data_IF_608380517589
#
_entry.id   IF_608380517589
#
_cell.length_a   1.000
_cell.length_b   1.000
_cell.length_c   1.000
_cell.angle_alpha   90.00
_cell.angle_beta   90.00
_cell.angle_gamma   90.00
#
_symmetry.space_group_name_H-M   'P 1'
#
loop_
_entity.id
_entity.type
_entity.pdbx_description
1 polymer ?
#
# COMPACT_ATOMS: atom_id res chain seq x y z
N UNK A 1 18.95 23.14 -4.45
CA UNK A 1 17.55 23.74 -4.46
C UNK A 1 16.62 22.81 -4.07
N UNK A 2 15.49 23.04 -2.86
CA UNK A 2 14.42 21.77 -2.58
C UNK A 2 13.40 22.00 -4.24
N UNK A 3 13.62 21.23 -4.47
CA UNK A 3 12.04 21.10 -5.48
C UNK A 3 11.13 20.86 -4.62
N UNK A 4 10.27 21.91 -4.48
CA UNK A 4 8.89 21.63 -4.27
C UNK A 4 7.96 21.40 -5.14
N UNK A 5 7.18 19.96 -5.04
CA UNK A 5 6.26 19.71 -5.68
C UNK A 5 4.69 20.59 -5.17
N UNK A 6 4.49 21.59 -6.07
CA UNK A 6 3.35 21.91 -5.84
C UNK A 6 2.20 21.27 -5.34
N UNK A 7 1.30 21.34 -3.97
CA UNK A 7 0.03 20.89 -3.88
C UNK A 7 -0.98 21.65 -4.58
N UNK A 8 -1.50 20.94 -5.66
CA UNK A 8 -2.25 22.07 -6.27
C UNK A 8 -3.64 21.86 -5.72
N UNK A 9 -4.49 20.90 -4.76
CA UNK A 9 -5.29 20.62 -4.67
C UNK A 9 -5.71 19.50 -3.73
N UNK A 10 -6.34 19.59 -3.03
CA UNK A 10 -7.10 18.52 -2.60
C UNK A 10 -8.37 17.99 -2.62
N UNK A 11 -8.93 16.50 -2.93
CA UNK A 11 -10.73 16.45 -2.78
C UNK A 11 -10.41 15.37 -1.56
N UNK A 12 -11.57 15.20 -1.01
CA UNK A 12 -12.25 14.28 0.08
C UNK A 12 -13.73 14.06 -0.16
N UNK A 13 -14.07 12.64 0.53
CA UNK A 13 -15.30 12.29 0.21
C UNK A 13 -16.48 13.19 0.93
N UNK A 14 -16.20 14.17 1.99
CA UNK A 14 -16.83 15.52 2.88
C UNK A 14 -15.61 16.75 2.67
N UNK A 15 -16.45 17.71 2.23
CA UNK A 15 -16.07 18.78 2.15
C UNK A 15 -15.92 19.59 3.57
N UNK A 16 -16.26 19.22 4.56
CA UNK A 16 -16.61 19.41 6.11
C UNK A 16 -15.19 18.90 5.94
N UNK A 17 -14.71 17.60 6.38
CA UNK A 17 -13.91 16.96 7.10
C UNK A 17 -12.46 17.25 5.82
N UNK A 18 -12.47 17.69 4.47
CA UNK A 18 -11.05 18.61 4.13
C UNK A 18 -10.95 19.97 4.44
N UNK A 19 -12.40 20.51 4.74
CA UNK A 19 -12.06 21.87 5.35
C UNK A 19 -11.47 21.81 6.85
N UNK A 20 -11.63 20.79 7.57
CA UNK A 20 -11.62 21.20 8.95
C UNK A 20 -10.14 20.72 9.02
N UNK A 21 -9.33 19.38 8.33
CA UNK A 21 -7.97 19.33 8.10
C UNK A 21 -7.22 20.66 7.43
N UNK A 22 -7.75 21.31 6.09
CA UNK A 22 -7.40 22.06 5.76
C UNK A 22 -7.06 23.04 6.70
N UNK A 23 -7.83 24.39 7.74
CA UNK A 23 -7.51 24.94 8.63
C UNK A 23 -6.41 24.49 9.66
N UNK A 24 -5.82 23.48 9.82
CA UNK A 24 -4.89 23.01 10.60
C UNK A 24 -3.63 23.11 9.80
N UNK A 25 -3.60 23.31 8.60
CA UNK A 25 -2.26 24.03 7.87
C UNK A 25 -2.10 25.29 7.35
N UNK A 26 -0.45 26.14 7.95
CA UNK A 26 0.06 26.95 7.29
C UNK A 26 -0.44 27.57 6.28
N UNK A 27 -0.42 27.10 5.27
CA UNK A 27 -0.50 27.46 3.50
C UNK A 27 -1.11 25.68 2.95
N UNK A 28 -2.42 26.39 3.07
CA UNK A 28 -3.45 24.92 2.42
C UNK A 28 -3.95 25.08 1.06
N UNK A 29 -3.59 23.79 0.55
CA UNK A 29 -3.88 24.02 -0.92
C UNK A 29 -5.22 24.17 -1.11
N UNK A 30 -6.07 24.17 -2.42
CA UNK A 30 -7.64 24.35 -2.34
C UNK A 30 -8.09 23.66 -2.07
N UNK A 31 -9.69 23.45 -1.69
CA UNK A 31 -10.14 22.33 -1.66
C UNK A 31 -11.33 22.19 -3.24
N UNK A 32 -11.36 21.38 -4.06
CA UNK A 32 -11.57 20.91 -4.86
C UNK A 32 -12.79 19.36 -5.04
N UNK A 33 -13.33 19.55 -6.20
CA UNK A 33 -13.81 18.09 -6.78
C UNK A 33 -13.14 17.13 -7.02
N UNK A 34 -13.15 15.74 -7.13
CA UNK A 34 -12.14 15.38 -7.96
C UNK A 34 -11.78 15.64 -9.47
N UNK A 35 -12.83 15.97 -9.91
CA UNK A 35 -12.78 16.19 -12.17
C UNK A 35 -12.04 17.21 -11.94
N UNK A 36 -12.34 18.34 -11.00
CA UNK A 36 -11.11 19.55 -10.72
C UNK A 36 -9.73 19.58 -10.59
N UNK A 37 -9.65 18.54 -9.58
CA UNK A 37 -8.50 18.20 -8.90
C UNK A 37 -7.84 17.50 -10.52
N UNK A 38 -8.22 16.30 -10.93
CA UNK A 38 -7.71 15.48 -11.53
C UNK A 38 -7.47 16.80 -13.46
N UNK A 39 -8.51 17.35 -13.39
CA UNK A 39 -8.25 18.48 -14.65
C UNK A 39 -6.66 19.37 -14.04
N UNK A 40 -6.93 19.62 -13.09
CA UNK A 40 -5.48 20.85 -13.07
C UNK A 40 -4.00 20.47 -12.16
N UNK A 41 -4.19 19.15 -12.24
CA UNK A 41 -2.87 18.18 -11.67
C UNK A 41 -2.17 17.46 -12.68
N UNK A 42 -0.94 17.31 -12.43
CA UNK A 42 0.07 16.31 -13.46
C UNK A 42 -0.19 14.89 -13.09
N UNK A 43 -0.13 14.70 -11.49
CA UNK A 43 0.23 13.11 -10.62
C UNK A 43 -0.94 13.91 -9.73
N UNK A 44 -1.60 12.28 -9.91
CA UNK A 44 -3.25 12.55 -8.69
C UNK A 44 -2.34 11.25 -7.22
N UNK A 45 -2.58 11.51 -6.14
CA UNK A 45 -2.38 10.79 -5.21
C UNK A 45 -3.37 10.24 -4.51
N UNK A 46 -3.39 9.12 -4.49
CA UNK A 46 -4.52 8.61 -3.71
C UNK A 46 -4.19 8.02 -2.35
N UNK A 47 -5.04 9.05 -1.34
CA UNK A 47 -4.66 8.33 -0.10
C UNK A 47 -5.74 8.23 0.61
N UNK A 48 -7.31 7.66 0.05
CA UNK A 48 -8.78 8.16 0.69
C UNK A 48 -8.92 6.43 1.05
N UNK A 49 -8.04 4.80 0.24
CA UNK A 49 -8.36 3.89 0.53
C UNK A 49 -8.92 3.21 -0.67
N UNK A 50 -8.47 1.91 -0.73
CA UNK A 50 -8.60 1.17 -1.69
C UNK A 50 -9.79 0.84 -2.67
N UNK A 51 -11.37 1.49 -1.77
CA UNK A 51 -12.73 0.92 -2.87
C UNK A 51 -12.46 2.24 -3.87
N UNK A 52 -11.58 3.60 -3.78
CA UNK A 52 -11.72 4.89 -4.58
C UNK A 52 -10.96 4.65 -5.94
N UNK A 53 -10.19 3.64 -5.91
CA UNK A 53 -8.67 3.01 -7.21
C UNK A 53 -10.03 2.93 -8.32
N UNK A 54 -10.57 1.69 -8.39
CA UNK A 54 -10.96 1.61 -9.78
C UNK A 54 -11.54 2.79 -10.33
N UNK A 55 -12.45 3.81 -9.92
CA UNK A 55 -12.65 4.91 -10.46
C UNK A 55 -12.44 6.24 -10.75
N UNK A 56 -10.90 6.36 -9.94
CA UNK A 56 -10.64 7.49 -9.36
C UNK A 56 -9.50 6.86 -10.87
N UNK A 57 -8.45 5.81 -11.02
CA UNK A 57 -7.53 5.74 -11.68
C UNK A 57 -8.28 5.78 -13.20
N UNK A 58 -9.55 5.22 -13.63
CA UNK A 58 -10.29 5.49 -14.65
C UNK A 58 -10.38 6.84 -15.19
N UNK A 59 -10.50 7.98 -14.38
CA UNK A 59 -11.06 8.86 -14.48
C UNK A 59 -9.51 9.72 -15.32
N UNK A 60 -9.00 9.47 -14.02
CA UNK A 60 -7.00 10.13 -14.26
C UNK A 60 -6.29 9.81 -15.26
N UNK A 61 -6.64 8.20 -15.88
CA UNK A 61 -6.11 7.61 -16.81
C UNK A 61 -6.97 8.24 -18.02
N UNK A 62 -7.61 8.54 -18.45
CA UNK A 62 -9.05 8.89 -19.44
C UNK A 62 -8.33 10.68 -19.68
N UNK A 63 -8.07 10.90 -18.60
CA UNK A 63 -7.31 12.62 -18.79
C UNK A 63 -5.59 13.13 -18.77
N UNK A 64 -5.17 11.66 -19.45
CA UNK A 64 -4.03 11.45 -19.56
C UNK A 64 -2.96 11.63 -18.41
N UNK A 65 -3.21 11.51 -17.21
CA UNK A 65 -2.23 11.87 -15.56
C UNK A 65 -2.14 10.90 -15.08
N UNK A 66 -0.52 11.02 -14.37
CA UNK A 66 -0.20 9.56 -13.92
C UNK A 66 -0.96 9.96 -12.47
N UNK A 67 -0.85 8.21 -11.75
CA UNK A 67 -1.14 7.88 -10.66
C UNK A 67 -0.39 7.45 -9.42
N UNK A 68 -0.79 8.13 -8.47
CA UNK A 68 0.54 7.56 -7.15
C UNK A 68 -0.78 6.80 -6.29
N UNK A 69 -0.53 5.28 -6.27
CA UNK A 69 -1.65 4.47 -5.23
C UNK A 69 -0.85 4.08 -4.10
N UNK A 70 -1.56 4.99 -2.99
CA UNK A 70 -0.98 4.19 -1.73
C UNK A 70 -1.55 2.99 -1.25
N UNK A 71 -2.93 2.69 -1.71
CA UNK A 71 -3.79 1.85 -1.50
C UNK A 71 -3.37 0.58 -2.49
N UNK A 72 -1.94 0.44 -3.11
CA UNK A 72 -1.86 -0.60 -3.73
C UNK A 72 -2.45 -2.26 -4.21
N UNK A 73 -3.02 -2.64 -2.46
CA UNK A 73 -3.91 -3.73 -2.58
C UNK A 73 -5.00 -3.68 -3.39
N UNK A 74 -6.29 -2.19 -3.68
CA UNK A 74 -6.68 -2.42 -4.72
C UNK A 74 -6.31 -3.39 -6.23
N UNK A 75 -4.88 -2.56 -6.80
CA UNK A 75 -4.64 -3.20 -7.68
C UNK A 75 -4.36 -5.00 -7.80
N UNK A 76 -4.56 -5.07 -6.70
CA UNK A 76 -4.35 -6.88 -7.07
C UNK A 76 -5.86 -7.03 -6.83
N UNK A 77 -6.85 -6.88 -6.80
CA UNK A 77 -8.52 -6.94 -6.91
C UNK A 77 -8.34 -6.15 -8.28
N UNK A 78 -8.23 -5.48 -8.65
CA UNK A 78 -8.31 -5.01 -9.86
C UNK A 78 -7.17 -4.61 -11.09
N UNK A 79 -6.80 -5.71 -11.42
CA UNK A 79 -5.38 -5.94 -12.39
C UNK A 79 -6.07 -5.11 -14.35
N UNK A 80 -7.17 -5.48 -14.05
CA UNK A 80 -7.63 -4.20 -15.51
C UNK A 80 -6.77 -2.78 -15.74
N UNK A 81 -6.60 -2.29 -14.03
CA UNK A 81 -6.21 -0.60 -14.01
C UNK A 81 -4.87 -0.87 -14.43
N UNK A 82 -4.03 -1.75 -14.53
CA UNK A 82 -2.42 -1.50 -14.90
C UNK A 82 -2.93 -1.82 -16.35
N UNK A 83 -3.34 -2.41 -17.03
CA UNK A 83 -3.74 -2.77 -18.44
C UNK A 83 -3.88 -0.99 -19.15
N UNK A 84 -4.99 -0.62 -18.48
CA UNK A 84 -5.73 1.04 -18.92
C UNK A 84 -4.74 1.90 -18.42
N UNK A 85 -3.83 1.79 -17.52
CA UNK A 85 -2.79 2.76 -17.57
C UNK A 85 -1.77 2.82 -18.51
N UNK A 86 -1.47 1.18 -19.23
CA UNK A 86 -0.51 0.65 -20.47
C UNK A 86 -1.27 1.56 -21.52
N UNK A 87 -2.56 1.53 -22.12
CA UNK A 87 -3.21 1.86 -23.01
C UNK A 87 -3.28 3.57 -22.98
N UNK A 88 -3.23 3.43 -21.77
CA UNK A 88 -2.91 5.49 -21.87
C UNK A 88 -1.81 5.66 -21.47
N UNK A 89 -0.67 5.17 -21.63
CA UNK A 89 0.20 5.40 -22.02
C UNK A 89 0.84 6.32 -20.64
N UNK A 90 0.46 6.14 -19.52
CA UNK A 90 0.01 6.77 -18.16
C UNK A 90 0.79 6.01 -16.66
N UNK A 91 1.24 6.64 -16.17
CA UNK A 91 1.98 5.77 -15.34
C UNK A 91 1.27 5.52 -13.88
N UNK A 92 1.51 4.34 -13.09
CA UNK A 92 1.31 4.35 -11.95
C UNK A 92 2.44 3.63 -10.71
N UNK A 93 2.46 4.95 -10.27
CA UNK A 93 3.76 5.22 -8.90
C UNK A 93 3.54 4.18 -7.74
N UNK A 94 3.75 3.16 -6.90
CA UNK A 94 3.63 2.44 -6.01
C UNK A 94 4.87 2.82 -4.90
N UNK A 95 4.58 3.71 -3.88
CA UNK A 95 5.80 3.61 -2.72
C UNK A 95 5.57 2.24 -2.08
N UNK A 96 6.89 1.88 -1.74
CA UNK A 96 6.93 0.86 -1.32
C UNK A 96 6.67 0.71 0.55
N UNK A 97 6.28 1.52 0.87
CA UNK A 97 5.15 1.80 1.82
C UNK A 97 6.02 1.18 3.17
N UNK A 98 5.97 0.41 3.68
CA UNK A 98 6.30 -0.11 5.32
C UNK A 98 7.50 -1.07 4.77
N UNK A 99 7.78 -1.56 3.55
CA UNK A 99 8.60 -2.44 3.20
C UNK A 99 9.91 -2.04 2.86
N UNK A 100 11.11 -2.82 2.70
CA UNK A 100 12.38 -2.49 2.71
C UNK A 100 12.67 -3.70 0.98
N UNK A 101 13.84 -3.65 0.33
CA UNK A 101 14.93 -4.55 -0.35
C UNK A 101 13.65 -4.71 -1.82
N UNK A 102 12.12 -3.82 -1.49
CA UNK A 102 12.13 -4.55 -2.89
C UNK A 102 12.68 -4.45 -4.37
N UNK A 103 13.75 -3.33 -4.16
CA UNK A 103 14.48 -3.37 -5.32
C UNK A 103 15.05 -4.70 -5.90
N UNK A 104 15.57 -5.18 -4.66
CA UNK A 104 16.40 -6.78 -4.61
C UNK A 104 15.69 -7.49 -5.28
N UNK A 105 14.41 -7.73 -4.88
CA UNK A 105 13.20 -8.59 -4.80
C UNK A 105 13.22 -8.38 -6.74
N UNK A 106 12.86 -6.86 -7.34
CA UNK A 106 12.32 -7.00 -8.46
C UNK A 106 13.46 -7.47 -9.26
N UNK A 107 14.98 -6.89 -8.83
CA UNK A 107 16.37 -7.48 -9.40
C UNK A 107 16.43 -9.05 -9.47
N UNK A 108 15.94 -9.64 -8.35
CA UNK A 108 15.85 -11.25 -8.69
C UNK A 108 14.67 -11.72 -9.27
N UNK A 109 13.82 -10.93 -9.56
CA UNK A 109 12.88 -11.54 -10.83
C UNK A 109 12.93 -11.71 -12.03
N UNK A 110 14.26 -10.66 -12.62
CA UNK A 110 15.00 -11.29 -13.94
C UNK A 110 15.35 -12.26 -14.19
N UNK A 111 15.59 -13.06 -13.03
CA UNK A 111 15.86 -14.65 -13.68
C UNK A 111 14.53 -14.99 -12.69
N UNK A 112 15.42 -16.70 -11.83
CA UNK A 112 14.04 -17.71 -11.68
C UNK A 112 14.29 -17.13 -10.18
N UNK A 113 12.83 -16.78 -9.61
CA UNK A 113 12.41 -17.34 -8.55
C UNK A 113 11.55 -18.67 -8.03
N UNK A 114 12.05 -19.44 -7.20
CA UNK A 114 11.28 -20.55 -7.02
C UNK A 114 10.15 -20.24 -5.54
N UNK A 115 10.40 -19.42 -4.72
CA UNK A 115 9.33 -18.89 -3.78
C UNK A 115 9.57 -17.15 -3.02
N UNK A 116 8.57 -17.07 -2.53
CA UNK A 116 8.00 -15.77 -2.15
C UNK A 116 7.21 -16.31 -0.91
N UNK A 117 7.66 -15.48 0.13
CA UNK A 117 7.01 -15.81 1.57
C UNK A 117 7.41 -14.41 2.44
N UNK A 118 6.21 -14.10 2.80
CA UNK A 118 6.10 -13.28 3.69
C UNK A 118 5.45 -13.34 5.18
N UNK A 119 6.00 -13.20 6.01
CA UNK A 119 5.39 -13.74 7.25
C UNK A 119 5.16 -11.97 7.95
N UNK A 120 4.18 -11.87 8.19
CA UNK A 120 3.81 -10.34 9.01
C UNK A 120 3.17 -10.81 10.56
N UNK A 121 3.66 -10.07 11.70
CA UNK A 121 3.36 -10.08 12.89
C UNK A 121 2.36 -8.84 13.33
N UNK A 122 1.58 -9.03 13.84
CA UNK A 122 0.69 -7.46 14.40
C UNK A 122 0.12 -7.92 15.68
N UNK A 123 0.18 -6.90 16.36
CA UNK A 123 -1.17 -6.40 17.39
C UNK A 123 -2.37 -7.08 17.35
N UNK A 124 -3.21 -7.62 17.72
CA UNK A 124 -4.29 -8.20 17.60
C UNK A 124 -5.22 -7.15 17.68
N UNK A 125 -5.31 -6.02 18.03
CA UNK A 125 -5.96 -4.78 17.59
C UNK A 125 -6.17 -4.57 16.33
N UNK A 126 -4.85 -4.62 15.46
CA UNK A 126 -4.71 -4.15 13.95
C UNK A 126 -5.47 -5.67 12.97
N UNK A 127 -5.70 -6.17 13.53
CA UNK A 127 -6.06 -7.56 12.73
C UNK A 127 -8.13 -7.76 13.57
N UNK A 128 -8.53 -6.99 14.34
CA UNK A 128 -9.48 -7.45 15.15
C UNK A 128 -10.61 -6.71 13.51
N UNK A 129 -11.97 -7.32 13.38
CA UNK A 129 -12.35 -7.40 12.87
C UNK A 129 -12.08 -7.56 11.37
N UNK A 130 -11.16 -7.80 11.30
CA UNK A 130 -11.22 -8.23 9.78
C UNK A 130 -12.09 -9.07 8.74
N UNK A 131 -12.16 -8.84 7.64
CA UNK A 131 -13.81 -9.54 7.21
C UNK A 131 -12.92 -11.21 7.13
N UNK A 132 -12.02 -11.53 6.80
CA UNK A 132 -11.11 -12.90 7.19
C UNK A 132 -11.50 -13.51 8.65
N UNK A 133 -11.70 -12.80 9.54
CA UNK A 133 -11.98 -13.45 10.49
C UNK A 133 -13.21 -13.16 11.02
N UNK A 134 -13.95 -11.86 10.69
CA UNK A 134 -15.30 -12.45 10.63
C UNK A 134 -16.28 -13.78 10.00
N UNK A 135 -16.04 -13.42 8.75
CA UNK A 135 -16.72 -14.41 8.09
C UNK A 135 -16.10 -15.77 9.15
N UNK A 136 -15.32 -16.34 9.71
CA UNK A 136 -15.30 -17.72 10.21
C UNK A 136 -15.34 -17.43 11.73
N UNK A 137 -15.98 -16.44 12.05
CA UNK A 137 -16.48 -16.36 13.61
C UNK A 137 -15.15 -16.30 14.75
N UNK A 138 -13.58 -15.75 13.73
CA UNK A 138 -12.87 -15.95 14.80
C UNK A 138 -12.31 -14.19 15.41
N UNK A 139 -12.43 -14.41 16.44
CA UNK A 139 -11.72 -13.31 17.79
C UNK A 139 -10.43 -13.48 17.96
N UNK A 140 -9.61 -12.62 17.54
CA UNK A 140 -7.96 -12.58 18.19
C UNK A 140 -7.84 -12.09 19.63
N UNK A 141 -8.94 -11.01 20.00
CA UNK A 141 -8.63 -10.74 21.22
C UNK A 141 -8.77 -11.83 22.09
N UNK A 142 -8.26 -11.50 22.92
CA UNK A 142 -7.67 -12.51 23.88
C UNK A 142 -7.10 -13.42 24.09
N UNK A 143 -6.07 -13.47 22.69
CA UNK A 143 -5.26 -14.61 22.81
C UNK A 143 -4.21 -14.16 23.52
N UNK A 144 -3.55 -15.26 24.11
CA UNK A 144 -2.35 -14.56 25.45
C UNK A 144 -0.87 -15.22 24.59
N UNK A 145 -1.15 -16.21 23.45
CA UNK A 145 0.20 -16.59 22.85
C UNK A 145 0.21 -16.05 21.16
N UNK A 146 1.12 -15.87 20.48
CA UNK A 146 1.26 -15.47 19.43
C UNK A 146 0.19 -16.58 18.35
N UNK A 147 -0.33 -16.50 17.53
CA UNK A 147 -0.80 -17.38 16.69
C UNK A 147 -0.98 -16.97 15.26
N UNK A 148 -0.96 -18.04 14.28
CA UNK A 148 -0.76 -18.02 13.22
C UNK A 148 -2.50 -17.83 12.63
N UNK A 149 -3.06 -16.88 11.90
CA UNK A 149 -4.78 -16.68 11.71
C UNK A 149 -4.71 -17.00 10.26
N UNK A 150 -3.61 -16.63 9.56
CA UNK A 150 -4.04 -17.11 8.06
C UNK A 150 -2.57 -17.59 7.31
N UNK A 151 -3.12 -18.02 6.55
CA UNK A 151 -1.99 -18.38 5.79
C UNK A 151 -2.70 -18.62 4.30
N UNK A 152 -1.82 -18.19 2.95
CA UNK A 152 -2.13 -18.37 1.99
C UNK A 152 -1.63 -17.25 0.67
N UNK A 153 -2.69 -16.95 -0.94
CA UNK A 153 -1.54 -16.20 -1.22
C UNK A 153 -1.67 -14.47 -1.24
N UNK A 154 -0.72 -13.88 -1.41
CA UNK A 154 -0.67 -12.63 -1.44
C UNK A 154 -2.57 -12.02 -1.93
N UNK A 155 -3.09 -12.93 -3.12
CA UNK A 155 -4.37 -12.25 -3.54
C UNK A 155 -5.21 -12.31 -2.28
N UNK A 156 -5.63 -13.81 -1.43
CA UNK A 156 -6.26 -13.96 -0.63
C UNK A 156 -6.30 -13.22 0.75
N UNK A 157 -4.87 -12.74 0.90
CA UNK A 157 -4.74 -11.30 2.12
C UNK A 157 -5.30 -10.49 1.78
N UNK A 158 -5.24 -9.95 0.48
CA UNK A 158 -5.79 -8.87 0.16
C UNK A 158 -7.09 -8.53 0.24
N UNK A 159 -7.64 -9.71 -0.41
CA UNK A 159 -9.33 -9.98 -0.11
C UNK A 159 -9.81 -10.03 1.74
N UNK A 160 -8.88 -11.00 2.07
CA UNK A 160 -9.30 -11.37 3.76
C UNK A 160 -8.85 -10.45 5.02
N UNK A 161 -7.94 -9.16 4.68
CA UNK A 161 -7.57 -8.48 4.95
C UNK A 161 -7.25 -7.00 4.59
N UNK A 162 -8.20 -6.06 3.65
CA UNK A 162 -7.95 -5.15 3.18
C UNK A 162 -7.30 -4.11 3.70
N UNK A 163 -7.59 -3.83 4.93
CA UNK A 163 -6.90 -2.70 5.83
C UNK A 163 -5.17 -2.97 5.99
N UNK A 164 -4.71 -4.12 5.95
CA UNK A 164 -3.72 -4.16 5.93
C UNK A 164 -2.39 -5.35 5.25
N UNK A 165 -3.15 -4.79 3.67
CA UNK A 165 -2.15 -5.68 2.53
C UNK A 165 -1.29 -4.77 2.11
N UNK A 166 -1.29 -3.43 1.91
CA UNK A 166 -0.72 -2.49 0.76
C UNK A 166 0.81 -3.41 0.66
N UNK A 167 1.41 -3.86 2.06
CA UNK A 167 2.94 -4.60 1.65
C UNK A 167 2.86 -6.02 1.31
N UNK A 168 1.75 -6.90 1.43
CA UNK A 168 1.92 -8.04 0.85
C UNK A 168 1.50 -7.78 -0.98
N UNK A 169 0.97 -6.53 -1.46
CA UNK A 169 0.47 -6.46 -2.41
C UNK A 169 2.28 -6.05 -3.12
N UNK A 170 2.86 -5.00 -2.58
CA UNK A 170 4.03 -4.42 -2.94
C UNK A 170 5.26 -5.58 -3.25
N UNK A 171 5.19 -6.68 -1.95
CA UNK A 171 5.93 -7.72 -2.21
C UNK A 171 5.67 -8.46 -3.47
N UNK A 172 4.14 -8.64 -3.73
CA UNK A 172 3.91 -9.78 -4.72
C UNK A 172 4.00 -8.96 -6.08
N UNK A 173 4.33 -7.56 -6.31
CA UNK A 173 3.98 -6.82 -7.60
C UNK A 173 5.42 -7.11 -8.00
N UNK A 174 6.71 -6.95 -6.90
CA UNK A 174 7.91 -6.93 -6.88
C UNK A 174 8.52 -8.40 -7.33
N UNK A 175 8.25 -9.30 -7.28
CA UNK A 175 8.42 -10.74 -7.69
C UNK A 175 7.61 -11.32 -8.56
N UNK A 176 6.66 -12.41 -8.04
CA UNK A 176 6.77 -13.64 -8.86
C UNK A 176 4.99 -13.15 -8.79
N UNK A 177 3.99 -12.21 -8.60
CA UNK A 177 2.81 -12.12 -8.79
C UNK A 177 1.77 -12.65 -7.19
N UNK A 178 1.00 -11.97 -7.29
CA UNK A 178 -0.09 -12.31 -5.91
C UNK A 178 -0.33 -13.79 -5.96
N UNK A 179 -0.53 -14.32 -6.66
CA UNK A 179 -1.22 -15.87 -6.75
C UNK A 179 -0.24 -17.09 -6.42
N UNK A 180 1.28 -16.76 -6.13
CA UNK A 180 2.33 -16.99 -6.11
C UNK A 180 3.22 -17.07 -4.94
N UNK A 181 2.65 -15.70 -4.56
CA UNK A 181 3.62 -15.22 -2.97
C UNK A 181 2.71 -15.41 -2.14
N UNK A 182 3.14 -15.94 -1.29
CA UNK A 182 2.73 -16.50 -0.19
C UNK A 182 2.88 -15.65 1.27
N UNK A 183 1.54 -15.23 1.81
CA UNK A 183 1.13 -14.58 2.88
C UNK A 183 1.29 -15.44 4.28
N UNK A 184 1.73 -15.32 5.22
CA UNK A 184 1.23 -15.58 6.64
C UNK A 184 1.17 -14.56 7.69
N UNK A 185 -0.06 -14.63 8.55
CA UNK A 185 -0.54 -13.36 8.96
C UNK A 185 -0.08 -13.94 10.63
N UNK A 186 0.36 -13.50 11.30
CA UNK A 186 0.42 -13.74 13.07
C UNK A 186 0.01 -12.43 13.47
N UNK A 187 -0.74 -12.60 14.57
CA UNK A 187 -1.32 -12.15 15.85
C UNK A 187 -0.58 -12.12 16.79
N UNK A 188 -0.39 -11.78 17.26
CA UNK A 188 0.43 -11.40 18.48
C UNK A 188 0.36 -10.46 19.82
N UNK A 189 -0.08 -10.78 20.91
CA UNK A 189 -0.36 -10.12 22.29
C UNK A 189 0.67 -9.21 22.56
N UNK A 190 0.35 -8.09 23.18
CA UNK A 190 1.20 -6.96 23.29
C UNK A 190 2.20 -6.04 22.63
N UNK A 191 2.18 -6.86 20.79
CA UNK A 191 2.78 -6.11 20.13
C UNK A 191 3.13 -4.89 19.85
N UNK A 192 3.71 -3.99 20.03
CA UNK A 192 3.35 -2.65 19.41
C UNK A 192 4.04 -1.82 18.40
N UNK A 193 4.11 -2.59 17.54
CA UNK A 193 4.96 -2.50 16.15
C UNK A 193 4.02 -3.39 15.33
N UNK A 194 4.45 -3.36 13.72
CA UNK A 194 4.27 -4.04 12.81
C UNK A 194 5.73 -4.99 12.12
N UNK A 195 5.77 -6.16 12.29
CA UNK A 195 7.01 -6.71 12.54
C UNK A 195 6.66 -7.35 10.78
N UNK A 196 7.78 -7.53 10.05
CA UNK A 196 7.33 -8.55 8.36
C UNK A 196 8.95 -9.01 8.07
N UNK A 197 8.76 -10.05 7.62
CA UNK A 197 9.83 -10.90 7.43
C UNK A 197 9.51 -11.75 6.35
N UNK A 198 10.69 -10.88 5.20
CA UNK A 198 10.37 -11.82 3.70
C UNK A 198 11.60 -12.55 3.18
N UNK A 199 11.53 -13.70 2.80
CA UNK A 199 12.10 -15.13 2.31
C UNK A 199 11.87 -14.79 1.10
N UNK A 200 13.18 -14.53 0.13
CA UNK A 200 13.29 -14.78 -1.70
C UNK A 200 13.78 -15.70 -1.89
N UNK A 201 13.17 -16.80 -2.39
CA UNK A 201 14.51 -17.92 -2.62
C UNK A 201 14.52 -18.31 -4.60
N UNK A 202 15.40 -18.48 -5.03
CA UNK A 202 16.04 -18.78 -6.16
C UNK A 202 17.19 -18.91 -6.99
N UNK A 203 17.20 -18.74 -8.18
CA UNK A 203 18.97 -19.07 -8.97
C UNK A 203 19.81 -18.09 -8.43
N UNK A 204 19.42 -17.14 -7.89
CA UNK A 204 20.13 -15.72 -7.19
C UNK A 204 20.87 -16.59 -6.18
N UNK A 205 20.02 -17.48 -4.86
CA UNK A 205 20.39 -17.39 -3.91
C UNK A 205 19.14 -17.40 -2.84
N UNK A 206 19.55 -16.84 -2.17
CA UNK A 206 18.63 -16.42 -1.22
C UNK A 206 18.27 -14.79 -0.67
N UNK A 207 17.33 -13.46 -0.55
CA UNK A 207 17.14 -12.91 0.33
C UNK A 207 16.32 -12.56 1.28
N UNK A 208 16.80 -12.06 2.55
CA UNK A 208 16.19 -12.58 4.25
C UNK A 208 16.15 -10.94 4.23
N UNK A 209 14.81 -10.31 4.55
CA UNK A 209 14.22 -9.13 5.12
C UNK A 209 13.44 -8.63 6.53
N UNK A 210 14.27 -8.64 7.21
CA UNK A 210 13.36 -8.17 8.56
C UNK A 210 12.86 -6.69 8.39
N UNK A 211 11.85 -5.92 9.16
CA UNK A 211 11.55 -5.34 9.24
C UNK A 211 10.52 -4.79 10.42
N UNK A 212 10.96 -4.06 11.73
CA UNK A 212 10.03 -3.51 12.54
C UNK A 212 9.74 -2.24 12.22
N UNK A 213 8.51 -2.11 12.26
CA UNK A 213 7.79 -0.31 12.03
C UNK A 213 7.09 -0.10 13.23
N UNK A 214 7.18 0.96 13.25
CA UNK A 214 6.64 1.77 14.40
C UNK A 214 5.61 2.69 14.00
N UNK A 215 4.71 2.47 14.84
CA UNK A 215 3.40 3.05 13.74
C UNK A 215 3.54 4.73 13.99
N UNK A 216 2.75 5.50 12.87
CA UNK A 216 2.94 6.89 13.05
C UNK A 216 1.37 7.33 14.16
N UNK A 217 1.70 8.94 13.94
CA UNK A 217 0.53 9.39 15.01
C UNK A 217 -1.09 9.00 14.26
N UNK A 218 -1.06 8.08 12.82
CA UNK A 218 -2.03 7.65 12.88
C UNK A 218 -1.87 6.16 12.77
N UNK A 219 -2.69 5.09 13.89
CA UNK A 219 -2.13 3.87 14.31
C UNK A 219 -2.04 2.75 13.18
N UNK A 220 -2.95 3.00 12.13
CA UNK A 220 -2.95 2.01 10.79
C UNK A 220 -2.29 2.39 9.85
N UNK A 221 -1.33 3.41 10.00
CA UNK A 221 0.21 3.27 9.23
C UNK A 221 1.09 3.55 9.45
N UNK A 222 2.09 2.92 9.20
CA UNK A 222 3.65 3.22 9.57
C UNK A 222 4.14 4.14 9.30
N UNK A 223 5.48 4.67 10.22
CA UNK A 223 6.27 5.90 10.36
C UNK A 223 6.96 5.59 8.51
N UNK A 224 7.68 4.44 8.53
CA UNK A 224 7.96 4.31 7.02
C UNK A 224 7.34 4.55 6.00
N UNK A 225 6.03 4.11 6.42
CA UNK A 225 4.84 4.48 4.86
C UNK A 225 4.99 5.81 4.45
N UNK A 226 5.11 6.80 5.46
CA UNK A 226 5.00 8.49 4.93
C UNK A 226 6.08 8.54 4.95
N UNK A 227 7.14 8.24 5.07
CA UNK A 227 8.82 8.64 4.39
C UNK A 227 8.65 7.95 2.95
N UNK A 228 8.43 7.03 2.91
CA UNK A 228 8.62 6.39 1.53
C UNK A 228 7.61 7.06 0.44
N UNK A 229 6.49 7.78 0.93
CA UNK A 229 5.20 8.31 0.11
C UNK A 229 6.00 10.19 -0.28
N UNK A 230 7.01 10.23 0.45
CA UNK A 230 7.74 11.81 0.40
C UNK A 230 8.84 11.27 -0.45
N UNK A 231 9.53 10.27 -0.75
CA UNK A 231 10.47 10.11 -0.91
C UNK A 231 10.36 9.70 -2.49
N UNK A 232 9.01 8.85 -2.68
CA UNK A 232 8.56 8.66 -4.00
C UNK A 232 8.35 10.23 -4.91
N UNK A 233 7.79 11.15 -4.04
CA UNK A 233 7.20 12.18 -4.87
C UNK A 233 8.87 13.29 -5.01
N UNK A 234 9.37 13.06 -4.21
CA UNK A 234 11.07 13.40 -4.32
C UNK A 234 11.72 13.32 -5.62
N UNK A 235 11.45 11.89 -5.77
CA UNK A 235 12.11 10.84 -6.94
C UNK A 235 11.12 11.81 -8.74
N UNK A 236 9.80 11.41 -8.34
CA UNK A 236 9.31 11.74 -9.68
C UNK A 236 9.85 13.03 -9.88
N UNK A 237 9.84 14.46 -9.01
CA UNK A 237 10.06 15.64 -9.49
C UNK A 237 11.77 15.81 -9.51
N UNK A 238 12.68 15.51 -8.65
CA UNK A 238 14.56 14.80 -9.77
C UNK A 238 14.42 13.65 -9.67
N UNK A 239 14.15 13.01 -11.35
CA UNK A 239 14.21 12.03 -11.18
C UNK A 239 16.04 11.56 -11.85
#
# INVERSE_FOLDING_TARGET
>A
GSLTLPITGIASRTEESARAFLATLNDPPEYCSQTELIAKSDLIVEAAGGDVIPELACATFQSGKDLMAISIGALVAHPEILNMAREQCCKIYAPSGAIAGLDGIKSASSGRIDSVIMTTRKPLEALDGSPYLMARGISVLGLIEEQEIFSGTAREACVGFPANVNVSAAVSFAGIGPDRTQIRIIAVPGLDRNCHDIVVEGEFGRLHIEIENIPSENPRTGRLTVMSIIRTLQDIADP
#
